data_IF_528362526457
#
_entry.id   IF_528362526457
#
_cell.length_a   1.000
_cell.length_b   1.000
_cell.length_c   1.000
_cell.angle_alpha   90.00
_cell.angle_beta   90.00
_cell.angle_gamma   90.00
#
_symmetry.space_group_name_H-M   'P 1'
#
loop_
_entity.id
_entity.type
_entity.pdbx_description
1 polymer ?
#
# COMPACT_ATOMS: atom_id res chain seq x y z
N UNK A 1 -29.08 -1.97 15.20
CA UNK A 1 -27.47 -1.26 15.78
C UNK A 1 -26.75 -2.90 16.36
N UNK A 2 -25.48 -2.20 15.63
CA UNK A 2 -24.43 -3.20 15.47
C UNK A 2 -23.91 -3.04 16.77
N UNK A 3 -22.93 -4.23 17.60
CA UNK A 3 -22.00 -4.41 18.35
C UNK A 3 -20.54 -4.06 17.16
N UNK A 4 -19.80 -3.85 18.10
CA UNK A 4 -18.09 -3.75 17.87
C UNK A 4 -18.07 -5.28 16.84
N UNK A 5 -18.01 -6.34 17.31
CA UNK A 5 -18.22 -7.71 16.63
C UNK A 5 -18.65 -7.70 15.42
N UNK A 6 -19.89 -7.67 15.37
CA UNK A 6 -20.85 -7.33 14.52
C UNK A 6 -20.58 -6.48 13.42
N UNK A 7 -20.13 -5.24 13.64
CA UNK A 7 -19.10 -4.26 12.50
C UNK A 7 -18.08 -4.36 11.94
N UNK A 8 -17.45 -5.34 12.81
CA UNK A 8 -16.13 -6.23 12.29
C UNK A 8 -15.99 -6.86 11.27
N UNK A 9 -17.01 -7.62 11.42
CA UNK A 9 -17.50 -9.08 10.79
C UNK A 9 -17.88 -8.25 9.07
N UNK A 10 -18.94 -7.44 9.39
CA UNK A 10 -19.62 -6.44 8.26
C UNK A 10 -18.63 -6.11 7.29
N UNK A 11 -17.25 -5.49 8.39
CA UNK A 11 -16.44 -4.02 7.37
C UNK A 11 -15.35 -5.53 7.42
N UNK A 12 -15.15 -6.45 7.49
CA UNK A 12 -13.91 -7.36 7.12
C UNK A 12 -12.73 -6.45 7.90
N UNK A 13 -13.05 -5.59 9.30
CA UNK A 13 -12.30 -5.70 9.87
C UNK A 13 -12.32 -6.01 11.58
N UNK A 14 -10.76 -5.67 12.07
CA UNK A 14 -10.60 -6.53 13.29
C UNK A 14 -11.59 -5.86 14.17
N UNK A 15 -11.75 -6.55 15.43
CA UNK A 15 -12.79 -5.55 16.30
C UNK A 15 -11.70 -4.26 16.69
N UNK A 16 -9.96 -4.41 16.79
CA UNK A 16 -9.31 -3.59 17.19
C UNK A 16 -8.99 -2.82 15.90
N UNK A 17 -9.78 -2.77 14.98
CA UNK A 17 -9.61 -1.67 14.30
C UNK A 17 -10.46 -0.92 13.80
N UNK A 18 -11.70 -1.90 14.42
CA UNK A 18 -13.11 -0.77 14.20
C UNK A 18 -12.76 0.08 15.44
N UNK A 19 -12.35 -0.33 16.89
CA UNK A 19 -12.25 0.53 17.37
C UNK A 19 -11.02 1.51 17.41
N UNK A 20 -9.94 1.42 17.14
CA UNK A 20 -8.79 2.09 16.28
C UNK A 20 -9.47 3.43 15.74
N UNK A 21 -10.22 2.74 14.41
CA UNK A 21 -11.00 3.75 13.63
C UNK A 21 -12.18 5.13 14.45
N UNK A 22 -12.85 4.16 15.55
CA UNK A 22 -13.21 4.90 16.03
C UNK A 22 -12.83 6.59 16.99
N UNK A 23 -12.09 5.57 17.45
CA UNK A 23 -11.18 6.55 18.23
C UNK A 23 -10.84 7.72 17.96
N UNK A 24 -9.93 7.47 16.47
CA UNK A 24 -9.29 8.20 15.98
C UNK A 24 -10.67 9.48 14.97
N UNK A 25 -11.94 9.53 14.88
CA UNK A 25 -12.92 9.68 14.66
C UNK A 25 -13.28 9.74 13.24
N UNK A 26 -13.07 8.84 12.99
CA UNK A 26 -13.54 8.38 11.46
C UNK A 26 -14.71 8.10 11.01
N UNK A 27 -15.62 7.89 12.20
CA UNK A 27 -17.12 7.22 12.21
C UNK A 27 -17.93 8.46 12.69
N UNK A 28 -18.69 9.23 12.75
CA UNK A 28 -19.03 10.43 13.15
C UNK A 28 -20.32 10.21 13.74
N UNK A 29 -20.93 9.03 13.17
CA UNK A 29 -22.24 8.33 13.19
C UNK A 29 -22.14 7.98 14.46
N UNK A 30 -21.20 7.24 15.29
CA UNK A 30 -21.18 6.03 16.24
C UNK A 30 -21.75 6.70 17.28
N UNK A 31 -22.66 5.35 18.13
CA UNK A 31 -23.01 6.04 19.43
C UNK A 31 -22.66 4.75 20.28
N UNK A 32 -23.25 5.84 21.32
CA UNK A 32 -22.82 4.98 22.75
C UNK A 32 -24.42 4.22 23.58
N UNK A 33 -24.48 3.00 23.93
CA UNK A 33 -25.33 2.76 25.14
C UNK A 33 -24.99 2.91 26.74
N UNK A 34 -25.95 2.71 27.22
CA UNK A 34 -26.02 3.08 28.64
C UNK A 34 -24.73 2.66 29.67
N UNK A 35 -24.43 1.56 29.09
CA UNK A 35 -22.79 0.67 29.41
C UNK A 35 -21.59 1.24 28.94
N UNK A 36 -21.48 2.64 27.79
CA UNK A 36 -20.13 3.44 27.24
C UNK A 36 -20.10 2.38 26.17
N UNK A 37 -20.73 1.12 25.79
CA UNK A 37 -20.53 0.29 24.58
C UNK A 37 -20.66 0.76 23.21
N UNK A 38 -19.91 0.55 22.38
CA UNK A 38 -20.35 1.22 20.87
C UNK A 38 -21.12 0.76 19.91
N UNK A 39 -22.22 1.00 19.65
CA UNK A 39 -23.30 0.93 19.02
C UNK A 39 -23.27 1.27 17.37
N UNK A 40 -23.35 0.76 16.74
CA UNK A 40 -23.00 1.09 15.34
C UNK A 40 -24.54 0.90 14.52
N UNK A 41 -25.30 1.81 13.68
CA UNK A 41 -25.98 1.98 12.93
C UNK A 41 -25.28 1.72 11.48
N UNK A 42 -26.36 1.53 10.61
CA UNK A 42 -26.08 1.69 8.74
C UNK A 42 -24.80 2.47 8.30
N UNK A 43 -25.35 3.59 8.74
CA UNK A 43 -24.09 4.99 8.77
C UNK A 43 -22.62 4.54 9.37
N UNK A 44 -22.74 4.32 10.54
CA UNK A 44 -21.56 3.39 11.09
C UNK A 44 -20.60 3.01 10.50
N UNK A 45 -21.36 2.00 9.80
CA UNK A 45 -20.91 0.57 9.05
C UNK A 45 -20.36 1.26 7.78
N UNK A 46 -21.20 2.02 7.36
CA UNK A 46 -20.76 2.99 5.93
C UNK A 46 -19.14 3.74 5.91
N UNK A 47 -19.41 4.42 7.33
CA UNK A 47 -18.12 4.97 7.55
C UNK A 47 -17.10 3.96 8.04
N UNK A 48 -16.92 2.95 8.60
CA UNK A 48 -16.00 1.94 8.85
C UNK A 48 -15.46 1.46 7.72
N UNK A 49 -16.54 1.19 6.54
CA UNK A 49 -15.73 0.15 5.60
C UNK A 49 -15.09 1.80 4.49
N UNK A 50 -15.65 3.02 4.52
CA UNK A 50 -15.04 3.72 3.70
C UNK A 50 -13.80 3.98 4.29
N UNK A 51 -13.70 4.37 5.69
CA UNK A 51 -12.41 4.72 6.25
C UNK A 51 -11.39 3.47 5.50
N UNK A 52 -11.61 2.05 6.14
CA UNK A 52 -10.79 0.55 5.11
C UNK A 52 -10.76 1.21 4.22
N UNK A 53 -11.40 1.34 3.42
CA UNK A 53 -10.87 1.53 1.49
C UNK A 53 -9.98 2.59 1.73
N UNK A 54 -9.87 3.78 1.60
CA UNK A 54 -9.29 4.85 1.96
C UNK A 54 -7.58 4.46 2.91
N UNK A 55 -7.91 3.93 4.11
CA UNK A 55 -6.73 3.38 4.52
C UNK A 55 -5.67 2.34 3.25
N UNK A 56 -6.48 1.43 2.70
CA UNK A 56 -6.26 0.72 1.75
C UNK A 56 -5.58 0.95 0.72
N UNK A 57 -5.36 1.89 0.19
CA UNK A 57 -5.18 3.22 -0.92
C UNK A 57 -4.01 3.79 -0.60
N UNK A 58 -3.63 3.65 0.66
CA UNK A 58 -2.42 4.24 1.27
C UNK A 58 -2.68 5.28 2.20
N UNK A 59 -3.56 5.93 2.60
CA UNK A 59 -3.75 7.37 2.72
C UNK A 59 -3.21 6.98 4.56
N UNK A 60 -2.81 7.75 4.94
CA UNK A 60 -2.61 8.04 6.65
C UNK A 60 -3.94 8.64 7.00
N UNK A 61 -3.55 8.37 8.31
CA UNK A 61 -5.38 8.27 8.87
C UNK A 61 -5.44 9.59 9.77
N UNK A 62 -4.41 10.93 9.38
CA UNK A 62 -4.91 12.19 9.65
C UNK A 62 -5.71 12.47 8.03
N UNK A 63 -5.44 12.14 6.97
CA UNK A 63 -5.88 12.41 5.76
C UNK A 63 -7.25 11.94 5.93
N UNK A 64 -7.50 10.79 6.04
CA UNK A 64 -9.04 9.93 6.10
C UNK A 64 -9.77 10.98 7.36
N UNK A 65 -9.03 10.91 8.17
CA UNK A 65 -10.06 12.11 9.28
C UNK A 65 -9.75 13.34 8.01
N UNK A 66 -9.58 14.02 7.84
CA UNK A 66 -9.83 15.35 6.79
C UNK A 66 -10.92 15.38 5.87
N UNK A 67 -10.70 14.42 5.16
CA UNK A 67 -11.59 13.64 3.99
C UNK A 67 -12.91 12.81 4.84
N UNK A 68 -13.16 12.23 5.96
CA UNK A 68 -14.18 12.56 6.44
C UNK A 68 -14.70 14.02 7.06
N UNK A 69 -14.23 15.04 7.45
CA UNK A 69 -14.76 16.22 8.05
C UNK A 69 -15.39 17.00 7.04
N UNK A 70 -14.41 16.52 5.19
CA UNK A 70 -14.96 16.95 4.29
C UNK A 70 -16.42 16.52 3.68
N UNK A 71 -16.42 14.75 3.99
CA UNK A 71 -17.83 14.88 3.52
C UNK A 71 -18.86 15.51 4.57
N UNK A 72 -18.43 15.25 5.54
CA UNK A 72 -19.72 16.03 6.41
C UNK A 72 -20.15 17.22 6.38
N UNK A 73 -19.57 18.05 5.42
CA UNK A 73 -19.52 19.65 4.97
C UNK A 73 -20.78 19.35 3.81
N UNK A 74 -20.67 18.06 3.05
CA UNK A 74 -21.43 17.74 2.07
C UNK A 74 -21.10 18.18 0.93
N UNK A 75 -21.71 18.73 -0.01
CA UNK A 75 -21.29 18.43 -1.70
C UNK A 75 -20.25 19.62 -1.84
N UNK A 76 -20.40 20.51 -0.88
CA UNK A 76 -19.51 21.62 -1.43
C UNK A 76 -18.40 21.55 -1.14
N UNK A 77 -17.55 20.33 -1.00
CA UNK A 77 -15.93 20.20 -0.63
C UNK A 77 -15.98 19.39 -1.41
N UNK A 78 -16.30 18.67 -2.36
CA UNK A 78 -16.52 17.42 -3.60
C UNK A 78 -15.03 18.49 -4.46
N UNK A 79 -15.07 19.42 -4.92
CA UNK A 79 -13.59 19.30 -5.19
C UNK A 79 -12.57 19.86 -4.76
N UNK A 80 -12.16 19.71 -3.00
CA UNK A 80 -11.23 19.85 -2.26
C UNK A 80 -11.13 18.19 -2.12
N UNK A 81 -12.13 17.27 -2.31
CA UNK A 81 -11.75 15.63 -1.90
C UNK A 81 -11.06 15.11 -3.35
N UNK A 82 -11.94 15.84 -4.41
CA UNK A 82 -11.03 15.34 -5.73
C UNK A 82 -9.30 15.51 -6.36
N UNK A 83 -9.26 17.04 -5.68
CA UNK A 83 -8.05 17.26 -5.52
C UNK A 83 -7.28 16.57 -4.68
N UNK A 84 -7.57 16.09 -3.44
CA UNK A 84 -6.90 14.95 -2.49
C UNK A 84 -6.56 13.59 -3.04
N UNK A 85 -7.64 13.09 -3.60
CA UNK A 85 -7.53 12.02 -4.42
C UNK A 85 -6.68 11.99 -5.29
N UNK A 86 -6.41 13.31 -6.63
CA UNK A 86 -5.41 13.50 -7.79
C UNK A 86 -4.21 13.07 -7.24
N UNK A 87 -3.49 14.41 -5.86
CA UNK A 87 -2.61 13.78 -5.51
C UNK A 87 -2.29 12.54 -4.54
N UNK A 88 -3.19 11.44 -4.48
CA UNK A 88 -2.72 10.49 -3.80
C UNK A 88 -2.77 9.20 -5.03
N UNK A 89 -3.17 9.60 -5.94
CA UNK A 89 -3.35 8.82 -7.15
C UNK A 89 -1.79 8.51 -7.87
N UNK A 90 -1.11 10.73 -7.79
CA UNK A 90 -0.16 10.46 -8.74
C UNK A 90 1.24 9.67 -7.88
N UNK A 91 1.32 10.13 -6.02
CA UNK A 91 1.65 9.43 -5.59
C UNK A 91 1.86 7.78 -5.99
N UNK A 92 0.72 6.95 -5.64
CA UNK A 92 0.54 5.81 -5.80
C UNK A 92 0.99 5.09 -7.71
N UNK A 93 1.19 6.22 -8.21
CA UNK A 93 1.36 5.89 -9.41
C UNK A 93 3.34 5.36 -9.61
N UNK A 94 4.05 6.84 -8.89
CA UNK A 94 5.56 6.62 -8.35
C UNK A 94 5.55 5.60 -7.91
N UNK A 95 4.81 4.78 -6.67
CA UNK A 95 5.15 3.84 -6.34
C UNK A 95 4.93 2.07 -6.97
N UNK A 96 4.06 1.75 -7.74
CA UNK A 96 3.96 1.25 -9.35
C UNK A 96 5.48 1.49 -10.22
N UNK A 97 5.49 2.54 -10.74
CA UNK A 97 6.91 2.59 -10.89
C UNK A 97 8.19 2.01 -10.52
N UNK A 98 8.05 2.43 -9.27
CA UNK A 98 9.34 1.59 -8.29
C UNK A 98 9.11 0.42 -7.79
N UNK A 99 8.06 -0.44 -7.92
CA UNK A 99 7.57 -1.92 -7.81
C UNK A 99 8.14 -2.80 -8.88
N UNK A 100 7.53 -2.11 -10.00
CA UNK A 100 8.25 -2.82 -11.92
C UNK A 100 9.71 -2.81 -11.64
N UNK A 101 10.34 -1.55 -11.43
CA UNK A 101 11.85 -1.54 -11.09
C UNK A 101 12.51 -2.56 -10.31
N UNK A 102 11.56 -2.68 -8.91
CA UNK A 102 12.16 -3.98 -7.98
C UNK A 102 12.12 -5.30 -8.70
N UNK A 103 10.71 -5.58 -9.21
CA UNK A 103 10.13 -7.02 -10.00
C UNK A 103 11.77 -6.93 -11.01
N UNK A 104 11.94 -5.77 -12.18
CA UNK A 104 12.90 -6.23 -12.98
C UNK A 104 14.28 -6.52 -12.49
N UNK A 105 15.00 -5.54 -10.88
CA UNK A 105 15.64 -6.34 -10.39
C UNK A 105 15.92 -7.95 -10.17
N UNK A 106 14.66 -8.54 -9.18
CA UNK A 106 14.45 -9.59 -9.18
C UNK A 106 14.90 -11.08 -10.17
N UNK A 107 14.02 -10.63 -11.41
CA UNK A 107 13.64 -11.25 -12.40
C UNK A 107 15.14 -11.33 -13.00
N UNK A 108 15.68 -10.34 -13.26
CA UNK A 108 17.31 -10.54 -14.20
C UNK A 108 18.12 -11.55 -12.81
N UNK A 109 18.06 -11.30 -11.38
CA UNK A 109 18.28 -11.80 -10.40
C UNK A 109 17.94 -13.64 -10.55
N UNK A 110 17.12 -13.87 -11.26
CA UNK A 110 16.61 -15.45 -10.79
C UNK A 110 17.41 -15.71 -12.14
N UNK A 111 17.04 -14.88 -13.53
CA UNK A 111 17.36 -15.62 -14.88
C UNK A 111 19.46 -15.82 -14.64
N UNK A 112 19.61 -14.96 -13.83
CA UNK A 112 21.59 -15.21 -13.56
C UNK A 112 21.70 -16.34 -12.47
N UNK A 113 20.81 -16.82 -11.84
CA UNK A 113 20.55 -17.68 -11.17
C UNK A 113 20.33 -19.22 -11.72
N UNK A 114 19.76 -18.95 -12.45
CA UNK A 114 19.46 -20.34 -13.35
C UNK A 114 20.57 -20.55 -14.18
N UNK A 115 20.95 -19.49 -15.02
CA UNK A 115 22.32 -20.18 -15.40
C UNK A 115 23.83 -19.88 -14.83
N UNK A 116 23.64 -20.45 -13.64
CA UNK A 116 24.73 -20.80 -12.77
C UNK A 116 24.30 -21.82 -11.87
N UNK A 117 22.85 -22.11 -12.27
CA UNK A 117 22.47 -23.32 -11.29
C UNK A 117 22.91 -24.87 -12.81
N UNK A 118 22.62 -24.00 -13.69
CA UNK A 118 23.16 -24.98 -15.27
C UNK A 118 24.79 -25.41 -15.73
N UNK A 119 25.30 -24.14 -14.76
CA UNK A 119 26.81 -24.35 -14.89
C UNK A 119 27.30 -23.39 -16.15
N UNK A 120 26.64 -22.70 -16.76
CA UNK A 120 26.91 -21.74 -17.82
C UNK A 120 27.45 -20.84 -17.64
N UNK A 121 27.74 -20.06 -16.37
CA UNK A 121 28.16 -18.63 -15.64
C UNK A 121 28.81 -19.00 -14.49
N UNK A 122 29.85 -18.15 -13.80
CA UNK A 122 29.79 -18.89 -12.68
C UNK A 122 29.43 -17.28 -11.67
N UNK A 123 28.74 -17.45 -10.68
CA UNK A 123 28.35 -16.23 -9.67
C UNK A 123 29.00 -15.11 -9.08
N UNK A 124 29.03 -13.85 -10.32
CA UNK A 124 29.85 -12.93 -10.56
C UNK A 124 28.78 -11.37 -9.27
N UNK A 125 27.83 -11.95 -8.79
CA UNK A 125 27.12 -11.48 -8.36
C UNK A 125 27.07 -11.36 -6.55
N UNK A 126 27.48 -12.26 -6.10
CA UNK A 126 28.09 -12.37 -4.61
C UNK A 126 28.87 -11.20 -3.82
N UNK A 127 28.04 -10.70 -3.42
CA UNK A 127 29.44 -9.69 -2.74
C UNK A 127 30.79 -9.92 -1.93
N UNK A 128 30.66 -11.35 -1.67
CA UNK A 128 31.49 -11.71 -1.11
C UNK A 128 33.20 -11.91 -2.28
N UNK A 129 32.41 -12.05 -2.95
CA UNK A 129 33.43 -12.39 -4.16
C UNK A 129 34.31 -11.19 -4.37
N UNK A 130 33.59 -10.21 -4.27
CA UNK A 130 33.97 -9.01 -5.12
C UNK A 130 35.19 -8.25 -4.93
N UNK A 131 36.06 -7.78 -5.49
CA UNK A 131 37.26 -7.16 -5.54
C UNK A 131 37.15 -6.02 -5.18
N UNK A 132 38.61 -5.69 -3.89
CA UNK A 132 38.53 -4.26 -3.19
C UNK A 132 38.76 -3.03 -4.40
N UNK A 133 37.56 -1.87 -4.41
CA UNK A 133 37.94 -0.79 -4.97
C UNK A 133 36.91 -1.28 -5.87
N UNK A 134 36.18 -1.95 -6.48
CA UNK A 134 34.89 -1.85 -7.17
C UNK A 134 34.47 -0.67 -7.05
N UNK A 135 34.07 -0.48 -8.80
CA UNK A 135 33.04 1.05 -8.58
C UNK A 135 31.68 0.30 -8.96
N UNK A 136 30.96 0.98 -8.16
CA UNK A 136 29.09 0.88 -8.21
C UNK A 136 28.64 1.47 -9.06
N UNK A 137 28.80 1.63 -10.19
CA UNK A 137 28.15 2.22 -11.34
C UNK A 137 27.13 1.01 -12.15
N UNK A 138 26.09 0.98 -11.76
CA UNK A 138 24.79 0.41 -13.30
C UNK A 138 24.85 -0.95 -13.64
N UNK A 139 23.89 -1.58 -14.17
CA UNK A 139 23.39 -2.77 -13.61
C UNK A 139 24.80 -3.74 -14.87
N UNK A 140 24.69 -5.35 -14.49
CA UNK A 140 25.54 -6.09 -14.65
C UNK A 140 24.67 -6.61 -15.59
N UNK A 141 24.50 -5.48 -17.00
CA UNK A 141 23.41 -6.44 -17.94
C UNK A 141 24.90 -6.99 -18.59
N UNK A 142 24.95 -8.03 -19.02
CA UNK A 142 25.70 -8.79 -19.49
C UNK A 142 25.88 -8.62 -21.10
N UNK A 143 27.26 -7.54 -21.46
CA UNK A 143 27.18 -7.24 -22.53
C UNK A 143 27.73 -8.95 -23.38
N UNK A 144 26.72 -9.53 -23.76
CA UNK A 144 26.68 -11.09 -24.52
C UNK A 144 26.73 -10.64 -25.52
N UNK A 145 27.87 -10.09 -26.59
CA UNK A 145 27.98 -10.07 -27.83
C UNK A 145 27.72 -11.87 -27.92
N UNK A 146 26.49 -12.00 -29.39
CA UNK A 146 26.44 -12.62 -29.86
C UNK A 146 27.48 -12.88 -30.99
N UNK A 147 28.75 -12.94 -31.62
CA UNK A 147 29.57 -12.93 -32.65
C UNK A 147 29.15 -14.46 -33.11
N UNK A 148 27.70 -13.44 -34.27
CA UNK A 148 27.61 -14.20 -35.65
C UNK A 148 28.79 -14.05 -36.32
N UNK A 149 29.99 -15.06 -36.86
CA UNK A 149 31.24 -15.29 -37.42
C UNK A 149 31.03 -16.75 -37.99
N UNK A 150 30.43 -16.74 -39.41
CA UNK A 150 30.73 -17.01 -40.26
C UNK A 150 29.89 -18.93 -41.08
#
# INVERSE_FOLDING_TARGET
>A
MYTVKEAAMLTGLTEHAVRFYTDKGLVPSVRRNEHNARLFDEESVNWLYGARCLKRSGLPIETIKHYVELCQEGDSTVPERYIMMQQYREEALVQVEEAKLRLMHMEQKIAHYEEIMENQVADITNPSTWEKGRKFNEPASSNHKIDAGK
#
